data_IF_769919204828
#
_entry.id   IF_769919204828
#
_cell.length_a   1.000
_cell.length_b   1.000
_cell.length_c   1.000
_cell.angle_alpha   90.00
_cell.angle_beta   90.00
_cell.angle_gamma   90.00
#
_symmetry.space_group_name_H-M   'P 1'
#
loop_
_entity.id
_entity.type
_entity.pdbx_description
1 polymer ?
#
# COMPACT_ATOMS: atom_id res chain seq x y z
N UNK A 1 -5.42 -41.53 -43.11
CA UNK A 1 -6.50 -40.64 -42.69
C UNK A 1 -6.19 -40.86 -41.21
N UNK A 2 -5.46 -39.86 -40.14
CA UNK A 2 -4.86 -39.74 -39.04
C UNK A 2 -6.18 -38.95 -38.25
N UNK A 3 -6.74 -39.06 -37.50
CA UNK A 3 -7.90 -38.61 -36.64
C UNK A 3 -7.46 -37.70 -35.51
N UNK A 4 -7.05 -36.65 -35.74
CA UNK A 4 -6.73 -35.39 -34.90
C UNK A 4 -7.81 -35.53 -33.67
N UNK A 5 -7.13 -35.90 -32.72
CA UNK A 5 -7.68 -36.19 -30.77
C UNK A 5 -7.28 -34.69 -30.85
N UNK A 6 -8.77 -34.56 -30.15
CA UNK A 6 -9.73 -33.30 -30.26
C UNK A 6 -8.48 -32.52 -29.06
N UNK A 7 -7.78 -31.62 -29.15
CA UNK A 7 -7.26 -30.86 -27.94
C UNK A 7 -8.60 -30.67 -26.27
N UNK A 8 -7.50 -31.41 -25.66
CA UNK A 8 -8.32 -31.05 -24.18
C UNK A 8 -8.27 -29.78 -23.43
N UNK A 9 -9.82 -29.39 -22.90
CA UNK A 9 -9.59 -27.88 -22.55
C UNK A 9 -8.64 -27.48 -21.68
N UNK A 10 -7.39 -26.71 -22.12
CA UNK A 10 -6.73 -26.27 -21.05
C UNK A 10 -7.61 -26.45 -19.49
N UNK A 11 -7.14 -26.64 -18.94
CA UNK A 11 -7.63 -26.85 -17.26
C UNK A 11 -7.99 -25.27 -17.14
N UNK A 12 -9.11 -25.07 -16.82
CA UNK A 12 -9.48 -23.84 -16.25
C UNK A 12 -8.91 -23.87 -14.75
N UNK A 13 -7.89 -23.48 -14.44
CA UNK A 13 -6.81 -23.30 -12.96
C UNK A 13 -8.00 -23.23 -11.91
N UNK A 14 -8.18 -24.47 -10.72
CA UNK A 14 -8.80 -23.64 -9.21
C UNK A 14 -8.89 -22.65 -9.21
N UNK A 15 -9.80 -21.43 -8.65
CA UNK A 15 -10.25 -20.93 -8.21
C UNK A 15 -9.09 -20.64 -6.64
N UNK A 16 -8.32 -19.86 -7.16
CA UNK A 16 -7.05 -19.46 -5.71
C UNK A 16 -7.88 -19.25 -4.30
N UNK A 17 -8.12 -19.77 -3.83
CA UNK A 17 -8.31 -19.39 -2.38
C UNK A 17 -7.67 -17.94 -1.81
N UNK A 18 -8.52 -17.15 -0.84
CA UNK A 18 -8.00 -16.11 -0.28
C UNK A 18 -6.92 -16.48 0.48
N UNK A 19 -6.00 -15.59 0.63
CA UNK A 19 -4.47 -15.70 1.77
C UNK A 19 -5.42 -15.79 3.19
N UNK A 20 -4.70 -16.56 3.96
CA UNK A 20 -5.21 -16.14 5.09
C UNK A 20 -4.84 -14.97 5.93
N UNK A 21 -5.92 -14.14 6.76
CA UNK A 21 -5.70 -12.95 7.37
C UNK A 21 -4.10 -12.53 8.08
N UNK A 22 -3.97 -13.90 8.77
CA UNK A 22 -2.64 -13.77 9.32
C UNK A 22 -1.38 -13.44 8.57
N UNK A 23 -1.22 -13.85 7.59
CA UNK A 23 -0.64 -13.68 6.31
C UNK A 23 -0.09 -12.54 5.74
N UNK A 24 -1.43 -11.73 5.35
CA UNK A 24 -1.85 -10.42 5.16
C UNK A 24 -1.22 -9.62 6.25
N UNK A 25 -1.45 -10.07 7.15
CA UNK A 25 -1.33 -8.63 8.21
C UNK A 25 0.61 -8.61 8.52
N UNK A 26 1.33 -10.14 8.25
CA UNK A 26 2.57 -10.35 8.12
C UNK A 26 3.37 -9.61 7.14
N UNK A 27 2.58 -9.43 6.09
CA UNK A 27 3.06 -9.19 4.34
C UNK A 27 2.71 -7.27 4.95
N UNK A 28 1.76 -7.18 5.15
CA UNK A 28 1.70 -5.25 5.66
C UNK A 28 2.82 -4.65 6.59
N UNK A 29 3.28 -5.65 7.63
CA UNK A 29 4.38 -5.52 8.62
C UNK A 29 5.72 -5.52 7.97
N UNK A 30 6.01 -6.64 7.08
CA UNK A 30 6.90 -6.30 6.26
C UNK A 30 6.86 -5.49 4.82
N UNK A 31 5.67 -5.02 4.46
CA UNK A 31 5.79 -3.43 3.58
C UNK A 31 6.04 -2.39 4.36
N UNK A 32 5.38 -2.33 5.84
CA UNK A 32 5.81 -0.71 6.57
C UNK A 32 7.32 -0.80 6.20
N UNK A 33 8.22 -2.27 6.83
CA UNK A 33 9.83 -1.91 7.11
C UNK A 33 10.14 -0.98 5.56
N UNK A 34 9.52 -1.96 4.33
CA UNK A 34 10.28 -1.44 2.95
C UNK A 34 9.86 0.51 2.57
N UNK A 35 8.32 0.84 3.15
CA UNK A 35 7.66 2.07 3.64
C UNK A 35 8.74 2.83 4.37
N UNK A 36 9.08 2.19 4.90
CA UNK A 36 10.09 3.11 5.88
C UNK A 36 11.38 3.36 5.41
N UNK A 37 12.02 2.36 4.75
CA UNK A 37 13.39 2.68 4.22
C UNK A 37 13.16 3.71 2.81
N UNK A 38 12.13 3.45 1.91
CA UNK A 38 11.55 4.62 1.13
C UNK A 38 11.88 6.20 1.45
N UNK A 39 10.84 6.38 3.37
CA UNK A 39 10.90 7.39 3.88
C UNK A 39 12.33 7.89 4.20
N UNK A 40 13.49 7.16 4.92
CA UNK A 40 14.40 7.28 5.16
C UNK A 40 15.44 7.59 4.36
N UNK A 41 15.23 7.16 2.76
CA UNK A 41 16.09 7.23 1.48
C UNK A 41 15.29 9.31 1.25
N UNK A 42 14.10 9.41 0.95
CA UNK A 42 13.29 11.04 1.12
C UNK A 42 13.84 11.51 1.53
N UNK A 43 13.86 11.33 2.68
CA UNK A 43 14.21 12.58 3.93
C UNK A 43 16.26 13.09 3.41
N UNK A 44 16.73 11.99 3.45
CA UNK A 44 18.34 12.32 3.19
C UNK A 44 18.15 12.99 1.90
N UNK A 45 17.37 12.71 0.80
CA UNK A 45 17.64 13.43 -0.18
C UNK A 45 16.83 15.02 -0.18
N UNK A 46 16.43 15.26 0.99
CA UNK A 46 15.53 16.54 1.02
C UNK A 46 16.68 17.35 2.28
N UNK A 47 17.53 16.48 3.08
CA UNK A 47 18.18 17.31 4.01
C UNK A 47 18.67 18.61 3.69
N UNK A 48 19.59 18.61 2.40
CA UNK A 48 20.36 20.08 1.93
C UNK A 48 18.82 21.30 1.70
N UNK A 49 17.54 20.71 1.51
CA UNK A 49 16.74 21.68 1.07
C UNK A 49 16.15 21.98 2.71
N UNK A 50 16.32 21.29 3.57
CA UNK A 50 15.48 21.93 5.11
C UNK A 50 17.07 22.26 5.77
N UNK A 51 18.37 22.64 5.79
CA UNK A 51 18.96 23.20 6.26
C UNK A 51 18.94 24.61 5.97
N UNK A 52 19.58 25.21 7.17
CA UNK A 52 19.08 26.81 6.90
C UNK A 52 20.44 27.09 6.08
N UNK A 53 20.10 28.21 5.28
CA UNK A 53 21.49 29.04 4.55
C UNK A 53 22.18 29.59 5.77
N UNK A 54 22.33 30.23 6.85
CA UNK A 54 22.80 30.63 7.76
C UNK A 54 22.79 29.99 9.36
N UNK A 55 24.15 29.39 9.35
CA UNK A 55 24.58 28.32 10.55
C UNK A 55 24.42 28.55 11.85
N UNK A 56 23.01 28.76 12.27
CA UNK A 56 22.39 28.85 12.82
C UNK A 56 21.66 28.10 13.91
N UNK A 57 22.62 27.35 14.99
CA UNK A 57 22.41 26.56 15.94
C UNK A 57 22.12 25.04 16.34
N UNK A 58 22.82 24.28 16.52
CA UNK A 58 22.64 22.92 16.76
C UNK A 58 21.62 22.38 17.24
N UNK A 59 20.31 22.41 16.84
CA UNK A 59 19.03 22.46 17.32
C UNK A 59 18.02 21.48 16.01
N UNK A 60 17.45 20.39 16.55
CA UNK A 60 16.53 20.08 15.78
C UNK A 60 15.68 21.16 15.19
N UNK A 61 15.77 21.56 14.07
CA UNK A 61 14.14 22.60 13.36
C UNK A 61 13.72 21.52 12.92
N UNK A 62 12.52 22.67 12.42
CA UNK A 62 11.15 21.64 11.99
C UNK A 62 11.68 22.25 10.41
N UNK A 63 11.56 21.44 9.50
CA UNK A 63 12.05 22.20 7.84
C UNK A 63 11.05 22.64 7.45
N UNK A 64 11.28 23.69 6.95
CA UNK A 64 9.91 24.37 5.99
C UNK A 64 8.98 23.97 5.18
N UNK A 65 8.13 24.58 5.27
CA UNK A 65 6.87 23.79 4.53
C UNK A 65 7.04 23.25 2.89
N UNK A 66 7.92 23.84 2.18
CA UNK A 66 8.46 23.29 0.86
C UNK A 66 9.18 21.89 1.37
N UNK A 67 9.93 22.48 2.17
CA UNK A 67 10.66 20.89 2.16
C UNK A 67 10.04 19.55 2.53
N UNK A 68 8.60 19.74 3.65
CA UNK A 68 8.28 18.50 4.04
C UNK A 68 7.17 18.66 3.30
N UNK A 69 6.75 19.05 2.11
CA UNK A 69 6.13 19.00 1.15
C UNK A 69 6.19 18.28 -0.27
N UNK A 70 7.45 18.45 -0.13
CA UNK A 70 8.48 18.03 -1.51
C UNK A 70 8.85 16.35 -0.79
N UNK A 71 8.90 16.37 0.65
CA UNK A 71 9.73 14.83 1.14
C UNK A 71 8.21 13.96 1.13
N UNK A 72 7.24 14.37 1.08
CA UNK A 72 5.76 13.85 1.11
C UNK A 72 5.31 13.54 0.01
N UNK A 73 5.73 14.34 -1.20
CA UNK A 73 5.69 14.11 -2.47
C UNK A 73 6.49 13.37 -3.49
N UNK A 74 7.79 13.12 -3.01
CA UNK A 74 8.60 11.45 -2.77
C UNK A 74 8.28 10.62 -2.38
N UNK A 75 7.79 10.46 -0.78
CA UNK A 75 7.38 9.24 -0.28
C UNK A 75 6.33 8.54 -1.04
N UNK A 76 5.12 9.46 -1.40
CA UNK A 76 4.12 9.06 -2.20
C UNK A 76 4.19 9.13 -3.63
N UNK A 77 4.98 9.38 -4.07
CA UNK A 77 5.61 8.77 -5.46
C UNK A 77 6.75 7.68 -5.96
N UNK A 78 7.85 7.64 -4.89
CA UNK A 78 8.27 6.05 -4.95
C UNK A 78 7.48 4.96 -4.33
N UNK A 79 6.92 5.20 -3.18
CA UNK A 79 5.91 3.99 -2.80
C UNK A 79 4.75 3.88 -3.97
N UNK A 80 4.24 4.87 -4.97
CA UNK A 80 3.03 4.48 -5.23
C UNK A 80 4.23 3.83 -7.23
N UNK A 81 5.68 4.38 -7.38
CA UNK A 81 5.93 3.55 -8.35
C UNK A 81 6.41 2.07 -8.23
N UNK A 82 6.95 2.16 -6.34
CA UNK A 82 6.93 0.40 -6.07
C UNK A 82 5.96 -0.33 -6.40
N UNK A 83 4.70 0.04 -5.42
CA UNK A 83 3.35 -0.90 -5.53
C UNK A 83 2.67 -0.81 -6.82
N UNK A 84 2.19 -0.01 -7.57
CA UNK A 84 1.82 -0.24 -8.64
C UNK A 84 2.68 -0.99 -9.54
N UNK A 85 3.75 -0.56 -9.59
CA UNK A 85 5.07 -1.69 -10.62
C UNK A 85 4.69 -2.92 -10.32
N UNK A 86 4.89 -3.40 -8.67
CA UNK A 86 4.61 -4.72 -7.83
C UNK A 86 3.13 -5.51 -8.65
N UNK A 87 2.23 -4.79 -8.55
CA UNK A 87 1.34 -5.27 -8.04
C UNK A 87 0.73 -5.56 -10.04
N UNK A 88 1.21 -5.11 -10.51
CA UNK A 88 0.61 -5.49 -12.49
C UNK A 88 1.69 -6.37 -12.95
N UNK A 89 0.88 -6.90 -13.90
CA UNK A 89 1.46 -7.74 -14.55
C UNK A 89 1.51 -9.35 -14.27
N UNK A 90 1.22 -9.47 -13.27
CA UNK A 90 1.55 -11.08 -12.58
C UNK A 90 2.70 -10.48 -11.19
N UNK A 91 3.34 -9.50 -11.00
CA UNK A 91 4.49 -9.13 -10.15
C UNK A 91 3.83 -9.28 -8.64
N UNK A 92 4.65 -9.18 -7.74
CA UNK A 92 4.55 -9.65 -6.52
C UNK A 92 5.18 -8.98 -5.82
N UNK A 93 5.19 -7.93 -4.38
CA UNK A 93 6.16 -7.44 -3.85
C UNK A 93 6.91 -8.21 -3.20
N UNK A 94 8.11 -7.88 -2.66
CA UNK A 94 8.71 -8.82 -1.99
C UNK A 94 8.57 -9.64 -0.68
N UNK A 95 7.35 -8.85 0.13
CA UNK A 95 6.69 -9.25 1.21
C UNK A 95 5.46 -10.89 0.82
N UNK A 96 4.88 -10.38 -0.73
CA UNK A 96 4.08 -11.67 -1.16
C UNK A 96 4.35 -12.47 -1.56
N UNK A 97 5.69 -12.47 -2.38
CA UNK A 97 6.88 -13.86 -2.18
C UNK A 97 7.55 -14.72 -1.64
N UNK A 98 7.44 -13.76 -0.45
CA UNK A 98 7.87 -14.70 1.41
C UNK A 98 6.92 -15.44 1.20
N UNK A 99 5.72 -14.74 1.67
CA UNK A 99 3.40 -15.01 2.29
C UNK A 99 4.00 -15.88 1.18
N UNK A 100 4.21 -16.40 0.12
CA UNK A 100 3.25 -17.11 -1.11
C UNK A 100 1.64 -16.85 -1.14
N UNK A 101 2.43 -15.31 -1.72
CA UNK A 101 0.30 -14.66 -1.94
C UNK A 101 1.36 -13.66 -3.28
N UNK A 102 -0.56 -13.88 -3.65
CA UNK A 102 -0.28 -12.87 -4.90
C UNK A 102 -1.35 -12.46 -4.82
N UNK A 103 -1.38 -10.68 -6.06
CA UNK A 103 -2.73 -10.21 -6.14
C UNK A 103 -3.50 -10.48 -7.31
N UNK A 104 -4.68 -10.87 -6.96
CA UNK A 104 -5.47 -10.67 -8.32
C UNK A 104 -6.49 -9.87 -8.41
N UNK A 105 -7.28 -9.74 -9.72
CA UNK A 105 -8.87 -9.53 -9.90
C UNK A 105 -10.44 -10.50 -9.14
N UNK A 106 -10.78 -9.53 -8.83
CA UNK A 106 -12.17 -10.55 -8.34
C UNK A 106 -12.49 -12.00 -8.84
N UNK A 107 -12.26 -11.90 -10.07
CA UNK A 107 -12.25 -12.45 -11.56
C UNK A 107 -11.23 -13.76 -11.69
N UNK A 108 -10.02 -13.59 -11.14
CA UNK A 108 -9.24 -14.04 -10.65
C UNK A 108 -8.01 -13.47 -11.95
N UNK A 109 -8.35 -12.93 -13.05
CA UNK A 109 -7.47 -12.32 -13.83
C UNK A 109 -6.40 -11.44 -13.15
N UNK A 110 -4.79 -11.25 -14.12
CA UNK A 110 -3.75 -10.14 -13.52
C UNK A 110 -4.52 -8.80 -13.33
N UNK A 111 -4.26 -8.37 -12.33
CA UNK A 111 -4.18 -7.08 -12.37
C UNK A 111 -3.63 -6.03 -13.10
N UNK A 112 -4.17 -5.07 -13.82
CA UNK A 112 -3.99 -3.93 -14.68
C UNK A 112 -3.31 -3.05 -13.56
N UNK A 113 -2.92 -1.59 -14.63
CA UNK A 113 -2.40 -0.74 -13.92
C UNK A 113 -3.00 -0.08 -13.37
N UNK A 114 -4.94 0.39 -13.98
CA UNK A 114 -5.81 0.71 -13.02
C UNK A 114 -5.96 0.59 -12.01
N UNK A 115 -6.50 -1.20 -11.74
CA UNK A 115 -6.74 -1.44 -10.26
C UNK A 115 -5.45 -1.43 -9.41
N UNK A 116 -4.56 -1.74 -10.33
CA UNK A 116 -3.37 -0.95 -8.98
C UNK A 116 -3.32 0.44 -8.60
N UNK A 117 -3.49 1.30 -9.28
CA UNK A 117 -3.73 3.17 -8.91
C UNK A 117 -4.97 3.20 -8.07
N UNK A 118 -5.74 2.63 -8.34
CA UNK A 118 -7.08 2.96 -7.91
C UNK A 118 -6.69 2.03 -6.42
N UNK A 119 -6.01 1.05 -6.00
CA UNK A 119 -5.82 0.24 -5.09
C UNK A 119 -5.21 1.46 -4.26
N UNK A 120 -3.82 1.64 -4.51
CA UNK A 120 -2.57 2.33 -4.03
C UNK A 120 -3.36 3.98 -3.78
N UNK A 121 -3.97 4.51 -4.49
CA UNK A 121 -4.74 5.62 -4.25
C UNK A 121 -5.63 5.41 -2.74
N UNK A 122 -6.87 4.37 -2.51
CA UNK A 122 -7.53 3.73 -1.68
C UNK A 122 -6.99 3.32 -0.25
N UNK A 123 -5.73 2.54 -0.17
CA UNK A 123 -4.90 2.51 0.54
C UNK A 123 -4.28 3.78 1.50
N UNK A 124 -4.59 5.02 1.03
CA UNK A 124 -4.59 6.12 1.49
C UNK A 124 -5.30 7.17 2.11
N UNK A 125 -6.54 6.74 2.11
CA UNK A 125 -7.59 6.88 2.46
C UNK A 125 -7.81 7.25 3.96
N UNK A 126 -7.38 6.10 4.69
CA UNK A 126 -7.28 6.07 6.28
C UNK A 126 -6.58 6.71 6.52
N UNK A 127 -5.19 6.46 6.39
CA UNK A 127 -3.86 7.95 6.54
C UNK A 127 -4.49 9.16 6.34
N UNK A 128 -4.69 9.42 4.80
CA UNK A 128 -5.35 10.76 4.89
C UNK A 128 -6.92 11.65 5.86
N UNK A 129 -7.74 10.01 6.20
CA UNK A 129 -8.34 10.97 7.45
C UNK A 129 -8.17 10.78 8.28
N UNK A 130 -6.79 10.28 9.04
CA UNK A 130 -5.98 10.41 10.34
C UNK A 130 -5.60 11.69 10.11
N UNK A 131 -4.45 12.15 9.15
CA UNK A 131 -3.95 13.43 9.06
C UNK A 131 -4.64 14.76 9.62
N UNK A 132 -6.03 14.77 8.53
CA UNK A 132 -7.34 15.76 8.43
C UNK A 132 -7.69 15.84 10.15
N UNK A 133 -7.98 14.66 10.68
CA UNK A 133 -8.93 14.61 11.76
C UNK A 133 -7.95 14.96 13.15
N UNK A 134 -6.30 14.65 12.90
CA UNK A 134 -5.50 15.09 14.18
C UNK A 134 -5.39 16.71 13.34
N UNK A 135 -5.21 17.31 11.86
CA UNK A 135 -4.76 18.35 12.49
C UNK A 135 -6.07 19.33 12.98
N UNK A 136 -7.35 18.82 12.98
CA UNK A 136 -9.08 19.62 13.35
C UNK A 136 -9.29 18.96 14.50
N UNK A 137 -8.90 17.98 14.77
CA UNK A 137 -9.55 17.48 15.74
C UNK A 137 -8.51 17.69 17.38
N UNK A 138 -7.45 17.75 17.10
CA UNK A 138 -6.37 17.65 18.63
C UNK A 138 -6.27 19.34 18.68
N UNK A 139 -6.26 19.74 18.07
CA UNK A 139 -6.37 21.77 18.36
C UNK A 139 -7.45 21.96 19.37
N UNK A 140 -8.85 21.19 19.15
CA UNK A 140 -9.91 21.64 19.98
C UNK A 140 -10.38 20.22 21.04
N UNK A 141 -8.95 19.72 21.77
CA UNK A 141 -8.63 18.79 22.90
C UNK A 141 -9.29 17.08 22.36
N UNK A 142 -9.64 16.85 21.54
CA UNK A 142 -9.96 15.56 20.99
C UNK A 142 -8.29 15.01 20.85
N UNK A 143 -7.78 13.90 21.77
CA UNK A 143 -6.52 13.42 21.37
C UNK A 143 -5.71 13.12 20.62
N UNK A 144 -4.91 12.56 20.63
CA UNK A 144 -4.09 11.95 19.40
C UNK A 144 -4.22 10.56 19.08
N UNK A 145 -5.17 9.89 19.26
CA UNK A 145 -5.73 8.81 19.32
C UNK A 145 -6.69 8.48 18.18
N UNK A 146 -7.28 10.10 17.58
CA UNK A 146 -7.70 9.72 15.87
C UNK A 146 -6.97 9.66 14.91
N UNK A 147 -5.34 9.54 15.35
CA UNK A 147 -4.23 8.11 14.50
C UNK A 147 -4.75 7.20 13.71
N UNK A 148 -5.43 6.29 14.57
CA UNK A 148 -6.06 5.16 14.64
C UNK A 148 -7.13 5.21 13.74
N UNK A 149 -6.94 6.13 12.60
CA UNK A 149 -8.08 6.16 11.97
C UNK A 149 -7.24 5.54 10.41
N UNK A 150 -5.58 5.69 10.41
CA UNK A 150 -4.75 5.55 9.61
C UNK A 150 -4.98 3.65 9.81
N UNK A 151 -5.83 3.12 10.38
CA UNK A 151 -5.50 1.98 10.28
C UNK A 151 -7.25 1.40 9.71
N UNK A 152 -8.42 2.09 9.87
CA UNK A 152 -9.45 1.82 9.03
C UNK A 152 -9.52 0.83 8.06
N UNK A 153 -8.87 0.96 7.08
CA UNK A 153 -8.91 0.32 5.73
C UNK A 153 -7.91 -0.98 5.77
N UNK A 154 -7.64 -1.32 7.11
CA UNK A 154 -7.34 -2.38 7.33
C UNK A 154 -7.83 -3.12 7.88
N UNK A 155 -8.52 -2.65 9.32
CA UNK A 155 -9.43 -3.31 10.20
C UNK A 155 -10.67 -3.96 9.30
N UNK A 156 -11.03 -3.15 8.58
CA UNK A 156 -11.93 -3.43 7.29
C UNK A 156 -12.18 -4.59 7.33
N UNK A 157 -11.23 -5.66 7.29
CA UNK A 157 -11.39 -7.18 6.74
C UNK A 157 -11.83 -8.03 8.02
N UNK A 158 -11.95 -7.45 8.69
CA UNK A 158 -12.56 -7.87 10.72
C UNK A 158 -14.18 -8.13 10.23
N UNK A 159 -14.68 -6.98 9.49
CA UNK A 159 -15.94 -6.76 9.19
C UNK A 159 -16.51 -7.50 7.58
N UNK A 160 -15.83 -7.28 7.08
CA UNK A 160 -16.07 -7.74 5.52
C UNK A 160 -16.08 -9.43 5.20
N UNK A 161 -17.17 -9.78 4.81
CA UNK A 161 -17.14 -11.17 4.68
C UNK A 161 -16.65 -12.08 3.85
N UNK A 162 -16.12 -11.68 2.90
CA UNK A 162 -14.55 -12.06 2.60
C UNK A 162 -13.25 -11.42 3.06
N UNK A 163 -13.33 -11.08 4.07
CA UNK A 163 -12.10 -10.67 5.04
C UNK A 163 -11.07 -9.50 3.78
N UNK A 164 -11.55 -8.91 3.42
CA UNK A 164 -10.50 -8.11 2.28
C UNK A 164 -10.41 -6.94 2.90
N UNK A 165 -9.55 -6.23 2.73
CA UNK A 165 -8.85 -5.12 2.71
C UNK A 165 -9.87 -4.13 2.05
N UNK A 166 -10.36 -2.88 3.07
CA UNK A 166 -11.39 -1.65 1.80
C UNK A 166 -10.55 -1.07 0.56
N UNK A 167 -9.42 -1.21 0.61
CA UNK A 167 -8.90 -0.78 -0.77
C UNK A 167 -8.68 -2.16 -1.86
N UNK A 168 -8.62 -3.06 -1.40
CA UNK A 168 -8.57 -4.53 -2.30
C UNK A 168 -10.30 -4.58 -2.28
N UNK A 169 -11.45 -4.26 -2.05
CA UNK A 169 -12.55 -3.76 -2.11
C UNK A 169 -13.21 -3.04 -3.16
N UNK A 170 -12.19 -2.07 -3.53
CA UNK A 170 -12.38 -0.74 -3.92
C UNK A 170 -12.04 -0.78 -5.14
N UNK A 171 -10.95 -1.35 -5.52
CA UNK A 171 -10.25 -1.57 -6.25
C UNK A 171 -10.71 -2.96 -7.48
N UNK A 172 -11.76 -3.74 -6.55
CA UNK A 172 -12.05 -5.01 -7.04
C UNK A 172 -10.53 -6.23 -7.26
N UNK A 173 -10.26 -6.20 -6.36
CA UNK A 173 -8.78 -6.61 -6.18
C UNK A 173 -9.02 -7.71 -5.17
N UNK A 174 -8.08 -8.92 -4.90
CA UNK A 174 -8.32 -9.42 -3.87
C UNK A 174 -6.37 -10.10 -3.89
N UNK A 175 -5.93 -10.72 -2.13
CA UNK A 175 -4.99 -11.27 -2.08
C UNK A 175 -5.32 -12.88 -1.98
N UNK A 176 -4.91 -13.98 -2.73
CA UNK A 176 -4.84 -15.03 -3.16
C UNK A 176 -3.46 -15.90 -2.95
N UNK A 177 -3.60 -16.99 -2.26
CA UNK A 177 -2.75 -18.10 -2.04
C UNK A 177 -1.99 -18.27 -3.72
N UNK A 178 -0.75 -18.12 -3.60
CA UNK A 178 0.42 -18.15 -4.86
C UNK A 178 0.92 -19.64 -4.72
#
# INVERSE_FOLDING_TARGET
>A
MRDAAPASPVAAGRPRSNAPLARRYLALGYEGLLLAAIVLVAGFLTIPLAAPASGAGRGLTVPPLAARALSACMVFGFAGLYFVWSWTGGRRTLPMKTWKMALARADGSPVDGRAAVVRYLAAWLGPAAALVAHATLVPVGVGAHVLWLAALGYLWAFVDPDRQFLHDRIAGTRIVSA
#
